data_IF_719247317299
#
_entry.id   IF_719247317299
#
_cell.length_a   1.000
_cell.length_b   1.000
_cell.length_c   1.000
_cell.angle_alpha   90.00
_cell.angle_beta   90.00
_cell.angle_gamma   90.00
#
_symmetry.space_group_name_H-M   'P 1'
#
loop_
_entity.id
_entity.type
_entity.pdbx_description
1 polymer ?
#
# COMPACT_ATOMS: atom_id res chain seq x y z
N UNK A 1 -36.52 17.26 -55.76
CA UNK A 1 -37.53 17.35 -54.88
C UNK A 1 -36.65 18.59 -54.11
N UNK A 2 -36.86 19.42 -53.82
CA UNK A 2 -37.97 20.31 -53.50
C UNK A 2 -38.22 20.46 -51.93
N UNK A 3 -37.24 21.16 -51.34
CA UNK A 3 -38.09 22.68 -50.95
C UNK A 3 -38.88 22.20 -49.96
N UNK A 4 -38.69 23.06 -48.59
CA UNK A 4 -38.91 23.99 -48.13
C UNK A 4 -39.21 23.27 -46.20
N UNK A 5 -38.84 24.66 -45.57
CA UNK A 5 -39.13 25.95 -45.28
C UNK A 5 -38.48 25.80 -44.05
N UNK A 6 -37.92 27.10 -43.77
CA UNK A 6 -37.65 28.18 -42.46
C UNK A 6 -37.96 27.96 -41.56
N UNK A 7 -37.77 27.82 -39.94
CA UNK A 7 -37.76 29.79 -39.71
C UNK A 7 -37.20 29.92 -38.41
N UNK A 8 -36.16 31.05 -38.53
CA UNK A 8 -35.20 31.18 -37.02
C UNK A 8 -36.51 30.95 -35.85
N UNK A 9 -35.98 30.83 -35.02
CA UNK A 9 -36.14 31.11 -33.64
C UNK A 9 -34.49 31.28 -33.12
N UNK A 10 -34.52 32.38 -33.11
CA UNK A 10 -33.66 33.26 -32.33
C UNK A 10 -32.30 32.55 -31.53
N UNK A 11 -31.58 32.67 -31.98
CA UNK A 11 -30.32 32.93 -31.31
C UNK A 11 -30.06 33.93 -29.98
N UNK A 12 -31.03 34.40 -29.85
CA UNK A 12 -30.81 35.60 -28.94
C UNK A 12 -31.33 35.26 -27.77
N UNK A 13 -32.20 34.17 -27.25
CA UNK A 13 -32.94 33.89 -25.98
C UNK A 13 -31.93 33.10 -25.38
N UNK A 14 -30.71 32.44 -25.91
CA UNK A 14 -29.83 31.70 -25.25
C UNK A 14 -28.68 32.46 -24.12
N UNK A 15 -29.02 33.95 -24.37
CA UNK A 15 -28.07 35.02 -23.68
C UNK A 15 -28.33 35.05 -22.34
N UNK A 16 -29.64 34.80 -22.14
CA UNK A 16 -30.03 35.33 -21.18
C UNK A 16 -30.25 34.24 -20.03
N UNK A 17 -29.85 32.90 -20.22
CA UNK A 17 -29.51 31.72 -19.23
C UNK A 17 -28.52 31.60 -18.36
N UNK A 18 -27.23 31.91 -19.38
CA UNK A 18 -25.89 31.75 -18.41
C UNK A 18 -25.71 33.32 -17.38
N UNK A 19 -26.16 33.47 -16.50
CA UNK A 19 -26.22 33.61 -15.42
C UNK A 19 -25.80 33.00 -14.33
N UNK A 20 -25.00 32.69 -14.20
CA UNK A 20 -24.07 32.62 -12.20
C UNK A 20 -22.51 32.65 -12.41
N UNK A 21 -22.38 34.21 -12.21
CA UNK A 21 -20.60 34.53 -11.46
C UNK A 21 -20.21 33.87 -10.19
N UNK A 22 -18.91 33.22 -10.21
CA UNK A 22 -18.15 33.22 -8.70
C UNK A 22 -18.57 32.29 -7.58
N UNK A 23 -18.87 31.09 -7.88
CA UNK A 23 -18.77 30.23 -7.00
C UNK A 23 -17.61 28.76 -7.03
N UNK A 24 -17.10 28.68 -7.95
CA UNK A 24 -15.78 28.05 -8.42
C UNK A 24 -14.85 27.79 -7.65
N UNK A 25 -14.60 29.03 -6.80
CA UNK A 25 -12.88 29.72 -6.46
C UNK A 25 -12.87 28.95 -5.09
N UNK A 26 -13.88 28.65 -4.42
CA UNK A 26 -13.54 28.40 -2.78
C UNK A 26 -13.12 27.05 -2.43
N UNK A 27 -12.98 25.58 -3.38
CA UNK A 27 -13.02 24.33 -3.07
C UNK A 27 -12.00 24.10 -3.58
N UNK A 28 -10.84 24.33 -4.82
CA UNK A 28 -9.53 23.99 -4.98
C UNK A 28 -8.52 23.23 -4.04
N UNK A 29 -8.35 24.61 -3.15
CA UNK A 29 -7.13 24.77 -2.40
C UNK A 29 -6.92 22.88 -1.06
N UNK A 30 -8.51 23.37 -0.50
CA UNK A 30 -8.82 22.21 0.17
C UNK A 30 -8.47 20.65 -0.25
N UNK A 31 -8.77 20.56 -1.58
CA UNK A 31 -8.58 19.16 -2.18
C UNK A 31 -7.49 19.13 -2.63
N UNK A 32 -6.51 20.38 -2.85
CA UNK A 32 -5.14 20.10 -3.21
C UNK A 32 -4.38 19.65 -1.92
N UNK A 33 -4.84 20.01 -0.86
CA UNK A 33 -4.20 19.83 0.43
C UNK A 33 -4.86 18.34 0.92
N UNK A 34 -5.86 18.22 0.88
CA UNK A 34 -5.93 16.83 1.45
C UNK A 34 -5.49 15.28 0.62
N UNK A 35 -5.71 16.31 -1.10
CA UNK A 35 -4.49 15.42 -1.48
C UNK A 35 -3.26 15.32 -1.58
N UNK A 36 -2.32 15.89 -1.46
CA UNK A 36 -1.20 16.02 -0.50
C UNK A 36 -1.17 15.46 0.62
N UNK A 37 -1.49 15.56 1.57
CA UNK A 37 -1.49 15.04 2.66
C UNK A 37 -1.72 13.42 2.71
N UNK A 38 -2.92 13.35 2.40
CA UNK A 38 -2.51 11.69 1.54
C UNK A 38 -1.39 11.05 0.90
N UNK A 39 -1.09 11.47 -0.30
CA UNK A 39 0.21 11.32 -1.12
C UNK A 39 0.95 10.72 -0.04
N UNK A 40 1.77 12.72 0.95
CA UNK A 40 2.60 12.18 1.94
C UNK A 40 2.42 11.01 2.91
N UNK A 41 1.80 10.95 3.51
CA UNK A 41 0.72 9.16 4.00
C UNK A 41 1.12 8.18 3.28
N UNK A 42 0.77 7.50 2.10
CA UNK A 42 1.29 6.78 1.50
C UNK A 42 2.55 5.96 1.71
N UNK A 43 3.54 7.28 1.33
CA UNK A 43 4.90 6.54 0.81
C UNK A 43 5.37 6.14 2.02
N UNK A 44 5.15 5.94 3.54
CA UNK A 44 5.41 5.32 4.43
C UNK A 44 5.17 4.03 4.70
N UNK A 45 4.18 3.12 3.65
CA UNK A 45 4.22 1.82 3.68
C UNK A 45 5.25 0.81 3.19
N UNK A 46 6.44 1.24 3.37
CA UNK A 46 7.58 0.12 2.79
C UNK A 46 7.70 -1.24 3.30
N UNK A 47 6.38 -2.56 3.24
CA UNK A 47 6.96 -3.82 3.39
C UNK A 47 8.08 -4.16 2.45
N UNK A 48 8.94 -4.44 3.41
CA UNK A 48 9.86 -4.52 2.36
C UNK A 48 9.94 -6.22 2.80
N UNK A 49 9.62 -7.00 1.72
CA UNK A 49 9.90 -8.67 1.76
C UNK A 49 10.89 -8.89 0.73
N UNK A 50 11.95 -9.73 1.76
CA UNK A 50 14.33 -9.74 1.30
C UNK A 50 13.39 -11.17 -0.11
N UNK A 51 14.40 -10.31 -1.21
CA UNK A 51 14.00 -11.64 -2.28
C UNK A 51 15.41 -12.51 -1.54
N UNK A 52 14.86 -14.25 -2.03
CA UNK A 52 15.43 -15.23 -1.58
C UNK A 52 17.13 -14.97 -1.79
N UNK A 53 17.73 -14.11 -3.17
CA UNK A 53 19.17 -14.88 -2.81
C UNK A 53 19.83 -13.60 -1.55
N UNK A 54 19.36 -12.30 -1.29
CA UNK A 54 19.33 -11.35 -0.83
C UNK A 54 19.75 -12.05 0.83
N UNK A 55 18.34 -12.49 0.95
CA UNK A 55 18.38 -13.38 2.47
C UNK A 55 19.90 -14.86 2.38
N UNK A 56 19.90 -15.28 1.47
CA UNK A 56 21.14 -16.70 1.33
C UNK A 56 22.29 -15.70 1.38
N UNK A 57 22.70 -14.40 0.62
CA UNK A 57 23.97 -13.82 1.24
C UNK A 57 24.02 -13.47 2.28
N UNK A 58 23.14 -13.04 3.18
CA UNK A 58 23.05 -12.29 4.64
C UNK A 58 23.32 -13.79 5.58
N UNK A 59 23.15 -14.78 5.14
CA UNK A 59 22.73 -15.74 6.15
C UNK A 59 24.40 -16.51 5.83
N UNK A 60 25.15 -16.73 4.50
CA UNK A 60 25.86 -16.65 4.35
C UNK A 60 27.12 -15.87 5.44
N UNK A 61 26.86 -14.62 5.09
CA UNK A 61 27.75 -13.66 5.89
C UNK A 61 27.49 -13.55 7.58
N UNK A 62 26.38 -13.90 7.85
CA UNK A 62 26.47 -14.65 9.46
C UNK A 62 27.06 -16.41 9.80
N UNK A 63 27.82 -16.71 8.48
CA UNK A 63 28.75 -17.48 8.86
C UNK A 63 28.03 -18.66 8.90
N UNK A 64 26.76 -19.20 8.15
CA UNK A 64 25.62 -20.34 7.66
C UNK A 64 26.75 -21.12 6.66
N UNK A 65 27.15 -22.70 6.93
CA UNK A 65 27.75 -23.39 6.14
C UNK A 65 26.71 -22.82 4.87
N UNK A 66 27.19 -23.36 3.56
CA UNK A 66 26.48 -23.34 2.32
C UNK A 66 24.92 -24.43 1.85
N UNK A 67 25.38 -25.49 2.32
CA UNK A 67 24.50 -26.67 2.97
C UNK A 67 23.10 -26.21 3.48
N UNK A 68 23.60 -25.65 4.70
CA UNK A 68 22.28 -25.27 5.61
C UNK A 68 21.87 -23.91 5.19
N UNK A 69 22.34 -22.67 4.36
CA UNK A 69 21.60 -22.04 4.09
C UNK A 69 20.45 -22.31 3.26
N UNK A 70 20.27 -23.24 1.88
CA UNK A 70 19.11 -23.96 1.53
C UNK A 70 17.99 -24.10 2.43
N UNK A 71 18.10 -24.39 3.57
CA UNK A 71 17.16 -25.08 4.83
C UNK A 71 16.81 -24.17 5.33
N UNK A 72 17.53 -22.92 5.71
CA UNK A 72 17.14 -21.70 6.33
C UNK A 72 16.26 -21.01 5.75
N UNK A 73 17.01 -20.81 4.54
CA UNK A 73 16.06 -19.31 3.57
C UNK A 73 14.39 -20.39 2.74
N UNK A 74 14.49 -21.74 3.20
CA UNK A 74 13.03 -22.65 2.58
C UNK A 74 12.45 -21.96 4.31
N UNK A 75 12.64 -22.24 5.20
CA UNK A 75 12.08 -22.69 6.83
C UNK A 75 11.53 -20.58 6.26
N UNK A 76 12.61 -19.30 6.29
CA UNK A 76 11.89 -18.41 5.98
C UNK A 76 10.91 -18.47 5.28
N UNK A 77 11.12 -18.59 4.09
CA UNK A 77 10.29 -18.57 2.62
C UNK A 77 8.33 -19.41 3.23
N UNK A 78 8.75 -20.23 3.97
CA UNK A 78 7.59 -20.88 4.60
C UNK A 78 6.31 -20.29 5.26
N UNK A 79 7.48 -19.64 6.98
CA UNK A 79 7.14 -18.72 8.15
C UNK A 79 6.32 -17.79 7.49
N UNK A 80 7.41 -16.97 6.66
CA UNK A 80 6.82 -15.52 6.43
C UNK A 80 6.94 -15.30 5.20
N UNK A 81 7.09 -16.10 4.08
CA UNK A 81 7.21 -15.10 2.55
C UNK A 81 8.29 -14.33 2.27
N UNK A 82 9.85 -14.41 3.52
CA UNK A 82 10.35 -13.86 3.25
C UNK A 82 10.11 -12.12 4.01
N UNK A 83 8.93 -12.36 5.06
CA UNK A 83 8.36 -10.73 5.27
C UNK A 83 9.08 -10.64 6.29
N UNK A 84 10.25 -9.49 6.89
CA UNK A 84 11.20 -9.18 8.17
C UNK A 84 9.75 -9.23 8.96
N UNK A 85 8.96 -8.53 8.91
CA UNK A 85 8.36 -7.51 9.77
C UNK A 85 6.63 -8.60 10.15
N UNK A 86 6.86 -9.72 9.45
CA UNK A 86 5.44 -10.55 9.71
C UNK A 86 4.86 -11.25 10.94
N UNK A 87 4.12 -10.58 11.54
CA UNK A 87 3.51 -11.02 12.96
C UNK A 87 2.10 -11.94 13.01
N UNK A 88 2.81 -13.46 13.38
CA UNK A 88 1.08 -13.90 13.44
C UNK A 88 0.61 -13.71 15.16
N UNK A 89 -0.79 -13.21 15.21
CA UNK A 89 -1.05 -13.30 16.34
C UNK A 89 -2.36 -14.31 16.69
N UNK A 90 -2.51 -15.04 17.42
CA UNK A 90 -3.63 -15.62 17.63
C UNK A 90 -4.82 -15.84 17.47
N UNK A 91 -5.84 -16.12 16.76
CA UNK A 91 -7.36 -15.77 16.93
C UNK A 91 -8.35 -15.40 17.94
N UNK A 92 -7.63 -16.52 18.91
CA UNK A 92 -8.35 -16.74 20.25
C UNK A 92 -7.73 -16.42 21.38
N UNK A 93 -6.39 -15.79 21.14
CA UNK A 93 -5.38 -16.13 22.92
C UNK A 93 -4.94 -17.34 23.58
N UNK A 94 -5.15 -18.47 22.97
CA UNK A 94 -4.87 -19.50 23.38
C UNK A 94 -3.16 -20.40 22.56
N UNK A 95 -2.75 -19.46 21.88
CA UNK A 95 -1.46 -19.40 20.91
C UNK A 95 -0.15 -18.78 21.25
N UNK A 96 0.86 -18.91 21.58
CA UNK A 96 1.87 -17.68 21.67
C UNK A 96 2.11 -17.08 20.44
N UNK A 97 2.71 -15.65 20.86
CA UNK A 97 2.24 -14.61 19.36
C UNK A 97 3.91 -15.48 18.59
N UNK A 98 3.58 -14.91 17.56
CA UNK A 98 5.21 -15.20 16.58
C UNK A 98 5.45 -14.07 15.77
N UNK A 99 6.90 -14.19 15.76
CA UNK A 99 7.30 -12.76 15.25
C UNK A 99 8.87 -13.28 14.17
N UNK A 100 8.27 -12.12 13.40
CA UNK A 100 9.78 -11.52 11.79
C UNK A 100 10.13 -13.00 11.09
N UNK A 101 11.05 -12.82 10.43
CA UNK A 101 11.15 -13.87 9.10
C UNK A 101 11.19 -15.07 9.56
N UNK A 102 11.77 -15.77 10.44
CA UNK A 102 11.25 -17.21 11.05
C UNK A 102 9.91 -17.71 12.04
N UNK A 103 9.32 -16.39 12.26
CA UNK A 103 7.68 -16.59 13.23
C UNK A 103 8.40 -17.37 14.56
N UNK A 104 9.33 -16.95 15.29
CA UNK A 104 9.89 -16.73 16.66
C UNK A 104 8.57 -16.93 17.57
N UNK A 105 8.19 -17.73 18.40
CA UNK A 105 7.61 -17.55 19.67
C UNK A 105 7.95 -16.67 20.17
N UNK A 106 7.32 -15.78 21.13
CA UNK A 106 6.87 -14.72 21.89
C UNK A 106 7.74 -15.74 23.08
N UNK A 107 7.37 -16.67 23.34
CA UNK A 107 7.78 -17.51 24.76
C UNK A 107 9.49 -17.76 24.72
N UNK A 108 9.73 -17.95 23.42
CA UNK A 108 11.71 -18.37 23.38
C UNK A 108 12.17 -17.05 22.67
N UNK A 109 11.58 -15.40 22.68
CA UNK A 109 12.11 -14.54 21.98
C UNK A 109 12.37 -13.85 23.80
N UNK A 110 13.56 -13.24 24.40
CA UNK A 110 13.81 -12.71 25.42
C UNK A 110 13.00 -11.85 26.67
N UNK A 111 12.19 -12.91 27.37
CA UNK A 111 11.83 -12.35 28.49
C UNK A 111 11.90 -13.85 29.93
N UNK A 112 13.72 -13.60 30.17
CA UNK A 112 13.90 -14.03 31.44
C UNK A 112 15.51 -13.15 31.78
N UNK A 113 15.39 -12.42 31.99
CA UNK A 113 16.45 -11.29 33.07
C UNK A 113 15.48 -10.06 33.27
#
# INVERSE_FOLDING_TARGET
MIVAITTALSREEIRGLVKTPDIICTNVKWKFFIFALVAVLAVGAKSERVNFCDFAIRLKNYGFKRNDVKTWVCIAEQQSGLEPTKRYNSIMGFTPKFYGIFQISENFCGHNT
#
